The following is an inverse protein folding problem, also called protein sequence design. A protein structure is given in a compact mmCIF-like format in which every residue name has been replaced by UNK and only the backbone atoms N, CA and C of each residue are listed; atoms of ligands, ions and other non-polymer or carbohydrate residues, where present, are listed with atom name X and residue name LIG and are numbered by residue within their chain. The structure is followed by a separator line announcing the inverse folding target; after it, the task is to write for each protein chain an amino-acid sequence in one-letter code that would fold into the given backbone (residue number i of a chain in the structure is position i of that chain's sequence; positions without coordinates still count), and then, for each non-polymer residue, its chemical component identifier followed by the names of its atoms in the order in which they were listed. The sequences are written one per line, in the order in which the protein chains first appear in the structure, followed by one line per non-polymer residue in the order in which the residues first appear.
data_IF_948525216847
#
_entry.id   IF_948525216847
#
_cell.length_a   1.000
_cell.length_b   1.000
_cell.length_c   1.000
_cell.angle_alpha   90.00
_cell.angle_beta   90.00
_cell.angle_gamma   90.00
#
_symmetry.space_group_name_H-M   'P 1'
#
loop_
_entity.id
_entity.type
_entity.pdbx_description
1 polymer ?
#
# COMPACT_ATOMS: atom_id res chain seq x y z
N UNK A 1 1.28 3.89 39.85
CA UNK A 1 0.31 2.60 39.24
C UNK A 1 -0.21 3.72 38.29
N UNK A 2 0.48 3.54 36.55
CA UNK A 2 0.36 4.68 35.59
C UNK A 2 -0.93 3.65 34.66
N UNK A 3 -2.02 3.56 34.45
CA UNK A 3 -2.92 3.56 33.33
C UNK A 3 -2.48 3.77 31.84
N UNK A 4 -2.31 2.98 31.57
CA UNK A 4 -1.87 3.20 29.69
C UNK A 4 -3.02 3.40 29.16
N UNK A 5 -3.22 4.67 28.77
CA UNK A 5 -4.71 5.17 28.13
C UNK A 5 -4.10 4.82 26.74
N UNK A 6 -4.87 3.69 26.03
CA UNK A 6 -4.38 2.93 24.36
C UNK A 6 -5.62 3.95 24.12
N UNK A 7 -5.74 4.68 23.33
CA UNK A 7 -6.46 5.23 22.06
C UNK A 7 -7.15 4.43 21.30
N UNK A 8 -8.33 3.97 21.84
CA UNK A 8 -9.07 2.80 20.60
C UNK A 8 -9.00 3.59 19.10
N UNK A 9 -8.93 3.14 18.15
CA UNK A 9 -8.77 3.31 16.85
C UNK A 9 -9.67 2.47 16.13
N UNK A 10 -10.67 2.46 16.53
CA UNK A 10 -11.21 1.08 15.71
C UNK A 10 -12.44 2.14 15.00
N UNK A 11 -12.65 1.79 14.04
CA UNK A 11 -13.81 2.65 12.66
C UNK A 11 -14.92 3.66 13.41
N UNK A 12 -15.26 2.80 14.86
CA UNK A 12 -16.51 3.58 15.75
C UNK A 12 -15.99 4.75 15.92
N UNK A 13 -14.59 4.83 16.62
CA UNK A 13 -14.40 5.98 16.97
C UNK A 13 -13.56 7.03 15.80
N UNK A 14 -13.01 7.09 14.88
CA UNK A 14 -13.01 7.50 13.46
C UNK A 14 -14.52 8.54 13.19
N UNK A 15 -15.63 7.88 13.20
CA UNK A 15 -16.63 8.18 13.15
C UNK A 15 -17.46 8.97 13.59
N UNK A 16 -17.09 8.80 14.93
CA UNK A 16 -17.35 9.48 15.95
C UNK A 16 -16.49 11.02 16.29
N UNK A 17 -15.34 11.16 16.01
CA UNK A 17 -14.39 12.30 16.02
C UNK A 17 -15.06 13.39 14.27
N UNK A 18 -15.59 12.37 13.17
CA UNK A 18 -16.02 13.46 12.33
C UNK A 18 -17.15 14.02 12.42
N UNK A 19 -18.38 13.54 13.27
CA UNK A 19 -19.68 13.66 13.70
C UNK A 19 -19.45 14.90 14.70
N UNK A 20 -18.55 15.34 15.35
CA UNK A 20 -18.45 16.30 16.10
C UNK A 20 -17.77 17.67 15.15
N UNK A 21 -17.14 17.15 14.21
CA UNK A 21 -16.94 18.40 13.08
C UNK A 21 -17.74 18.80 12.83
N UNK A 22 -18.81 18.47 11.95
CA UNK A 22 -19.90 18.49 11.21
C UNK A 22 -20.83 19.42 12.38
N UNK A 23 -21.19 19.60 13.16
CA UNK A 23 -22.06 20.11 14.43
C UNK A 23 -21.73 21.28 14.79
N UNK A 24 -20.31 22.05 14.68
CA UNK A 24 -19.89 23.20 14.53
C UNK A 24 -20.29 24.10 14.24
N UNK A 25 -21.37 24.02 13.24
CA UNK A 25 -21.74 25.16 11.73
C UNK A 25 -23.05 25.99 12.04
N UNK A 26 -23.52 25.23 13.36
CA UNK A 26 -25.13 26.10 14.23
C UNK A 26 -24.71 26.51 15.32
N UNK A 27 -23.60 26.79 16.04
CA UNK A 27 -24.20 27.81 16.97
C UNK A 27 -23.97 28.93 16.88
N UNK A 28 -24.73 29.84 18.26
CA UNK A 28 -24.96 31.40 18.39
C UNK A 28 -23.25 31.74 18.44
N UNK A 29 -22.86 33.19 18.59
CA UNK A 29 -21.55 33.78 18.13
C UNK A 29 -20.94 33.47 19.79
N UNK A 30 -21.44 32.86 20.45
CA UNK A 30 -20.54 33.48 21.55
C UNK A 30 -19.53 31.93 22.27
N UNK A 31 -19.93 30.33 21.88
CA UNK A 31 -19.30 29.36 21.44
C UNK A 31 -18.30 29.00 20.88
N UNK A 32 -18.72 29.64 19.07
CA UNK A 32 -18.02 29.49 18.31
C UNK A 32 -16.42 29.49 18.34
N UNK A 33 -16.14 30.77 18.99
CA UNK A 33 -14.52 30.95 19.52
C UNK A 33 -13.88 29.66 20.32
N UNK A 34 -14.44 29.57 21.11
CA UNK A 34 -14.28 28.51 22.06
C UNK A 34 -13.07 26.79 21.15
N UNK A 35 -14.25 26.77 20.25
CA UNK A 35 -14.48 25.48 19.32
C UNK A 35 -13.31 26.05 18.22
N UNK A 36 -13.44 27.34 17.55
CA UNK A 36 -12.55 27.42 16.87
C UNK A 36 -11.04 27.28 17.31
N UNK A 37 -10.73 28.04 18.28
CA UNK A 37 -9.15 27.86 19.09
C UNK A 37 -8.86 26.40 18.45
N UNK A 38 -9.71 24.83 19.37
CA UNK A 38 -9.17 23.58 19.31
C UNK A 38 -9.28 22.71 18.13
N UNK A 39 -10.27 23.48 17.01
CA UNK A 39 -10.07 23.11 15.59
C UNK A 39 -8.74 23.66 14.97
N UNK A 40 -8.46 24.94 15.40
CA UNK A 40 -6.86 25.38 14.74
C UNK A 40 -5.60 24.76 15.34
N UNK A 41 -5.56 24.19 16.83
CA UNK A 41 -4.72 23.21 16.96
C UNK A 41 -4.52 22.26 16.18
N UNK A 42 -5.31 21.00 16.25
CA UNK A 42 -5.63 19.99 15.73
C UNK A 42 -5.09 20.07 14.36
N UNK A 43 -4.71 21.27 13.60
CA UNK A 43 -4.78 21.12 12.16
C UNK A 43 -2.94 21.22 12.27
N UNK A 44 -2.42 21.17 13.33
CA UNK A 44 -1.36 21.70 13.08
C UNK A 44 -0.18 20.60 13.59
N UNK A 45 -0.62 19.37 13.97
CA UNK A 45 0.15 18.40 13.83
C UNK A 45 0.14 16.78 12.97
N UNK A 46 1.12 16.57 12.35
CA UNK A 46 1.74 15.25 11.94
C UNK A 46 0.93 15.40 10.39
N UNK A 47 1.85 16.47 9.74
CA UNK A 47 2.22 16.22 8.37
C UNK A 47 2.97 15.11 8.63
N UNK A 48 2.55 13.94 8.27
CA UNK A 48 3.76 13.10 8.06
C UNK A 48 4.65 13.32 6.96
N UNK A 49 6.04 13.60 7.92
CA UNK A 49 7.26 13.39 6.25
C UNK A 49 7.40 12.15 5.53
N UNK A 50 6.36 12.39 4.81
CA UNK A 50 6.47 11.19 3.25
C UNK A 50 8.17 10.72 2.84
N UNK A 51 8.54 11.98 3.02
CA UNK A 51 9.77 12.07 2.22
C UNK A 51 10.65 11.03 2.88
N UNK A 52 10.81 11.42 4.25
CA UNK A 52 11.33 10.47 5.37
C UNK A 52 10.79 9.30 5.39
N UNK A 53 9.60 8.82 5.33
CA UNK A 53 8.65 7.59 5.64
C UNK A 53 9.51 6.33 4.60
N UNK A 54 10.34 5.99 5.26
CA UNK A 54 11.02 4.57 4.99
C UNK A 54 10.58 3.34 5.59
N UNK A 55 10.70 2.14 5.07
CA UNK A 55 10.40 0.98 5.78
C UNK A 55 11.09 0.48 6.18
N UNK A 56 10.87 0.35 7.82
CA UNK A 56 12.13 -0.23 8.73
C UNK A 56 11.79 -1.50 8.75
N UNK A 57 12.55 -2.42 9.51
CA UNK A 57 12.52 -3.64 9.82
C UNK A 57 12.41 -4.91 8.55
N UNK A 58 12.41 -5.82 8.27
CA UNK A 58 12.82 -7.10 7.92
C UNK A 58 12.21 -8.05 8.37
N UNK A 59 11.63 -9.39 7.13
CA UNK A 59 10.88 -10.58 7.14
C UNK A 59 11.63 -11.66 6.68
N UNK A 60 12.28 -12.74 7.23
CA UNK A 60 12.61 -13.73 6.83
C UNK A 60 11.34 -14.99 6.30
N UNK A 61 11.56 -14.99 4.88
CA UNK A 61 10.85 -16.18 4.56
C UNK A 61 11.56 -17.40 4.49
N UNK A 62 10.69 -18.42 4.39
CA UNK A 62 11.44 -19.45 4.16
C UNK A 62 11.82 -20.57 5.25
N UNK A 63 12.81 -21.56 5.27
CA UNK A 63 13.74 -21.99 6.50
C UNK A 63 14.83 -22.69 5.77
N UNK A 64 15.64 -23.04 6.54
CA UNK A 64 16.98 -23.46 5.69
C UNK A 64 17.89 -22.86 4.76
N UNK A 65 17.80 -23.38 3.64
CA UNK A 65 18.69 -22.90 2.66
C UNK A 65 17.69 -21.82 1.63
N UNK A 66 16.35 -22.42 1.62
CA UNK A 66 15.40 -21.60 1.30
C UNK A 66 14.94 -20.73 1.87
N UNK A 67 15.50 -20.06 3.00
CA UNK A 67 15.03 -18.83 3.38
C UNK A 67 15.75 -17.86 3.09
N UNK A 68 14.97 -16.05 3.17
CA UNK A 68 15.57 -14.82 2.58
C UNK A 68 14.67 -13.89 3.29
N UNK A 69 15.77 -12.89 3.13
CA UNK A 69 15.48 -11.70 3.98
C UNK A 69 14.47 -10.64 2.91
N UNK A 70 13.11 -10.30 2.98
CA UNK A 70 12.74 -9.35 2.85
C UNK A 70 11.89 -8.32 3.83
N UNK A 71 11.56 -6.89 2.53
CA UNK A 71 11.17 -5.83 4.24
C UNK A 71 9.54 -6.30 4.63
N UNK A 72 9.90 -5.78 5.83
CA UNK A 72 8.89 -6.09 6.70
C UNK A 72 7.35 -5.86 5.68
N UNK A 73 6.92 -5.03 4.92
CA UNK A 73 5.70 -4.43 3.70
C UNK A 73 6.50 -5.04 2.46
N UNK A 74 5.22 -5.52 1.96
CA UNK A 74 5.53 -6.24 0.35
C UNK A 74 4.54 -4.95 -0.53
N UNK A 75 4.72 -5.23 -1.45
CA UNK A 75 4.08 -4.41 -2.61
C UNK A 75 3.49 -4.89 -3.55
N UNK A 76 1.93 -5.63 -4.27
CA UNK A 76 1.26 -5.85 -4.52
C UNK A 76 0.84 -5.13 -5.89
N UNK A 77 1.48 -5.60 -6.88
CA UNK A 77 1.98 -4.91 -8.22
C UNK A 77 -0.07 -5.36 -9.43
N UNK A 78 -0.81 -6.22 -8.70
CA UNK A 78 -1.71 -6.34 -9.10
C UNK A 78 -2.74 -5.50 -9.64
N UNK A 79 -2.87 -3.89 -9.12
CA UNK A 79 -3.65 -3.15 -9.12
C UNK A 79 -3.29 -2.44 -10.52
N UNK A 80 -1.99 -2.31 -10.44
CA UNK A 80 -1.76 -1.50 -12.10
C UNK A 80 -1.80 -2.01 -13.29
N UNK A 81 -2.94 -3.02 -13.34
CA UNK A 81 -2.95 -3.82 -14.46
C UNK A 81 -4.16 -4.52 -14.59
N UNK A 82 -4.85 -4.86 -13.06
CA UNK A 82 -5.55 -5.88 -13.08
C UNK A 82 -6.61 -5.18 -12.24
N UNK A 83 -8.03 -5.65 -12.42
CA UNK A 83 -9.23 -5.82 -11.33
C UNK A 83 -9.25 -4.18 -11.03
N UNK A 84 -9.25 -3.45 -11.89
CA UNK A 84 -9.76 -2.23 -11.37
C UNK A 84 -10.22 -1.22 -12.66
N UNK A 85 -11.25 -0.38 -12.43
CA UNK A 85 -11.70 0.39 -13.67
C UNK A 85 -11.05 1.08 -14.37
N UNK A 86 -10.26 1.83 -13.82
CA UNK A 86 -8.66 2.65 -14.35
C UNK A 86 -7.49 2.11 -13.68
N UNK A 87 -6.75 2.33 -14.43
CA UNK A 87 -5.35 2.11 -14.18
C UNK A 87 -4.02 3.44 -14.44
N UNK A 88 -3.18 3.53 -13.38
CA UNK A 88 -1.98 4.33 -13.87
C UNK A 88 -1.94 4.36 -15.15
N UNK A 89 -1.34 5.08 -15.80
CA UNK A 89 -0.63 4.81 -16.92
C UNK A 89 1.10 4.07 -16.99
N UNK A 90 1.42 3.62 -17.86
CA UNK A 90 2.81 2.76 -17.87
C UNK A 90 4.04 3.12 -17.10
N UNK A 91 4.01 4.34 -17.19
CA UNK A 91 5.19 5.38 -17.01
C UNK A 91 5.04 5.91 -15.46
N UNK A 92 3.81 6.22 -14.78
CA UNK A 92 3.85 6.24 -13.28
C UNK A 92 3.58 4.99 -12.80
N UNK A 93 3.54 3.86 -13.28
CA UNK A 93 3.43 2.31 -12.76
C UNK A 93 4.72 2.28 -12.54
N UNK A 94 6.00 2.64 -13.35
CA UNK A 94 7.37 2.00 -13.38
C UNK A 94 7.76 3.43 -11.84
N UNK A 95 7.36 4.41 -12.10
CA UNK A 95 7.81 5.31 -11.15
C UNK A 95 7.31 5.34 -9.44
N UNK A 96 6.22 4.62 -9.87
CA UNK A 96 5.66 4.02 -8.24
C UNK A 96 6.47 2.98 -8.08
N UNK A 97 7.11 1.87 -8.90
CA UNK A 97 7.48 0.78 -8.43
C UNK A 97 9.44 1.19 -8.25
N UNK A 98 9.26 2.13 -8.76
CA UNK A 98 11.08 2.56 -7.70
C UNK A 98 11.27 3.29 -6.50
N UNK A 99 9.67 4.09 -6.29
CA UNK A 99 9.67 4.90 -5.56
C UNK A 99 9.77 3.90 -4.36
N UNK A 100 8.91 2.44 -4.51
CA UNK A 100 8.52 1.96 -3.46
C UNK A 100 10.01 1.15 -3.03
N UNK A 101 10.98 0.85 -4.12
CA UNK A 101 12.33 0.53 -3.98
C UNK A 101 13.07 1.31 -2.85
N UNK A 102 13.08 2.20 -3.44
CA UNK A 102 13.71 3.57 -2.51
C UNK A 102 13.14 3.82 -1.20
N UNK A 103 12.24 3.50 -1.05
CA UNK A 103 11.39 3.77 0.27
C UNK A 103 11.40 2.09 1.16
N UNK A 104 12.37 1.17 0.46
CA UNK A 104 13.07 0.35 1.27
C UNK A 104 11.96 -1.06 1.12
N UNK A 105 11.04 -0.88 0.16
CA UNK A 105 10.18 -2.34 -0.02
C UNK A 105 11.66 -3.18 -1.50
N UNK A 106 11.76 -4.20 -0.61
CA UNK A 106 12.73 -5.64 -1.13
C UNK A 106 11.55 -6.66 -1.58
N UNK A 107 10.59 -6.62 -1.33
CA UNK A 107 9.30 -7.82 -1.73
C UNK A 107 7.88 -7.67 -2.64
N UNK A 108 8.16 -7.43 -4.12
CA UNK A 108 7.17 -7.39 -4.70
C UNK A 108 6.17 -8.81 -5.55
N UNK A 109 5.09 -8.48 -5.62
CA UNK A 109 4.33 -9.22 -6.03
C UNK A 109 3.25 -8.96 -6.97
N UNK A 110 3.49 -10.49 -8.12
CA UNK A 110 2.80 -9.97 -9.02
C UNK A 110 2.15 -11.61 -9.21
N UNK A 111 1.43 -11.85 -10.85
CA UNK A 111 1.01 -13.17 -10.82
C UNK A 111 0.54 -13.29 -12.29
N UNK A 112 0.82 -14.73 -13.29
CA UNK A 112 0.43 -14.13 -14.90
C UNK A 112 -0.35 -14.39 -15.15
N UNK A 113 -1.98 -14.28 -14.29
CA UNK A 113 -3.39 -13.68 -14.61
C UNK A 113 -3.46 -12.00 -14.44
N UNK A 114 -2.74 -11.58 -13.33
CA UNK A 114 -3.19 -10.31 -13.89
C UNK A 114 -2.80 -9.65 -15.00
N UNK A 115 -3.91 -9.47 -15.45
CA UNK A 115 -4.46 -8.62 -16.91
C UNK A 115 -2.90 -9.60 -17.78
N UNK A 116 -3.35 -10.87 -18.34
CA UNK A 116 -2.28 -12.05 -18.26
C UNK A 116 -0.87 -11.76 -19.43
N UNK A 117 -0.13 -12.23 -18.65
CA UNK A 117 1.74 -11.29 -18.85
C UNK A 117 1.67 -10.05 -18.81
N UNK A 118 0.96 -8.95 -18.67
CA UNK A 118 0.86 -7.45 -18.50
C UNK A 118 1.72 -7.13 -17.48
N UNK A 119 1.00 -7.44 -16.22
CA UNK A 119 1.18 -7.29 -14.86
C UNK A 119 3.18 -7.70 -14.72
N UNK A 120 3.36 -8.78 -14.99
CA UNK A 120 4.38 -9.75 -14.56
C UNK A 120 5.90 -8.88 -16.17
N UNK A 121 5.23 -8.14 -17.34
CA UNK A 121 5.98 -7.51 -18.05
C UNK A 121 6.07 -6.41 -17.43
N UNK A 122 5.21 -5.60 -17.32
CA UNK A 122 5.58 -4.64 -16.21
C UNK A 122 6.96 -4.16 -15.11
N UNK A 123 6.13 -5.34 -14.23
CA UNK A 123 6.95 -5.80 -13.12
C UNK A 123 8.38 -5.72 -13.22
N UNK A 124 8.80 -6.98 -14.54
CA UNK A 124 10.32 -7.20 -14.95
C UNK A 124 10.88 -5.96 -15.75
N UNK A 125 10.29 -5.18 -16.33
CA UNK A 125 10.58 -3.98 -16.94
C UNK A 125 11.54 -2.77 -16.05
N UNK A 126 10.58 -2.56 -14.86
CA UNK A 126 10.39 -1.66 -14.08
C UNK A 126 11.44 -2.07 -12.44
N UNK A 127 11.35 -3.25 -12.47
CA UNK A 127 12.24 -3.60 -11.60
C UNK A 127 13.61 -4.57 -11.76
N UNK A 128 13.89 -4.73 -13.06
CA UNK A 128 15.07 -5.35 -13.82
C UNK A 128 16.61 -4.60 -13.16
N UNK A 129 16.54 -3.27 -13.08
CA UNK A 129 17.55 -2.51 -12.99
C UNK A 129 18.12 -2.82 -10.91
N UNK A 130 17.25 -3.49 -10.31
CA UNK A 130 16.72 -3.88 -8.65
C UNK A 130 17.42 -5.00 -8.63
N UNK A 131 17.58 -6.23 -9.90
CA UNK A 131 18.32 -7.09 -9.70
C UNK A 131 19.37 -7.90 -8.65
N UNK A 132 19.06 -8.36 -7.58
CA UNK A 132 19.88 -8.67 -6.38
C UNK A 132 19.63 -7.83 -5.09
N UNK A 133 18.60 -7.08 -5.37
CA UNK A 133 18.35 -5.73 -4.26
C UNK A 133 17.04 -6.30 -4.11
N UNK A 134 16.47 -7.00 -4.93
CA UNK A 134 14.53 -7.14 -4.67
C UNK A 134 14.39 -8.77 -5.06
N UNK A 135 13.24 -8.66 -4.15
CA UNK A 135 12.18 -10.59 -4.85
C UNK A 135 11.33 -9.94 -5.42
N UNK A 136 10.90 -10.86 -6.58
CA UNK A 136 9.73 -10.71 -6.93
C UNK A 136 9.19 -11.84 -6.99
N UNK A 137 7.65 -12.14 -6.75
CA UNK A 137 6.79 -13.45 -6.27
C UNK A 137 6.18 -13.04 -7.26
N UNK A 138 5.52 -14.33 -8.22
CA UNK A 138 4.51 -14.89 -8.75
C UNK A 138 3.95 -15.79 -8.72
N UNK A 139 2.78 -15.64 -9.35
CA UNK A 139 1.34 -16.98 -9.14
C UNK A 139 1.33 -17.46 -10.25
N UNK A 140 1.51 -18.90 -10.42
CA UNK A 140 1.36 -20.42 -11.84
C UNK A 140 0.00 -20.76 -11.67
N UNK A 141 -0.50 -21.81 -12.01
CA UNK A 141 -1.77 -21.95 -12.16
C UNK A 141 -3.21 -22.07 -13.31
N UNK A 142 -2.55 -20.79 -13.39
CA UNK A 142 -4.08 -20.13 -14.34
C UNK A 142 -3.10 -20.57 -16.00
N UNK A 143 -4.35 -21.37 -16.77
CA UNK A 143 -4.18 -21.67 -18.13
C UNK A 143 -4.07 -20.19 -18.98
N UNK A 144 -3.29 -20.12 -19.45
CA UNK A 144 -3.22 -18.69 -20.56
C UNK A 144 -2.69 -18.89 -21.49
N UNK A 145 -3.36 -18.49 -22.68
CA UNK A 145 -3.34 -19.22 -24.26
C UNK A 145 -3.70 -17.28 -25.07
N UNK A 146 -2.45 -17.76 -25.81
CA UNK A 146 -2.67 -15.97 -26.54
C UNK A 146 -2.76 -14.74 -25.96
N UNK A 147 -2.21 -14.73 -24.64
CA UNK A 147 -2.23 -13.34 -23.83
C UNK A 147 -3.38 -13.37 -22.92
N UNK A 148 -4.70 -14.43 -23.17
CA UNK A 148 -6.09 -14.28 -22.05
C UNK A 148 -5.92 -15.45 -21.28
N UNK A 149 -6.20 -15.44 -20.15
CA UNK A 149 -6.54 -16.10 -19.67
C UNK A 149 -8.13 -16.88 -19.78
N UNK A 150 -7.91 -18.56 -20.10
CA UNK A 150 -8.76 -19.29 -20.49
C UNK A 150 -10.07 -19.92 -19.40
N UNK A 151 -10.22 -19.03 -18.27
CA UNK A 151 -10.83 -19.48 -17.35
C UNK A 151 -10.49 -21.11 -16.06
N UNK A 152 -9.36 -22.11 -16.90
CA UNK A 152 -9.09 -23.09 -16.79
C UNK A 152 -7.57 -22.93 -15.97
N UNK A 153 -7.44 -24.27 -14.96
CA UNK A 153 -5.84 -24.20 -14.55
C UNK A 153 -5.08 -25.14 -15.45
N UNK A 154 -4.07 -24.54 -15.53
CA UNK A 154 -2.72 -24.82 -15.70
C UNK A 154 -2.15 -26.10 -14.80
N UNK A 155 -2.49 -27.22 -15.22
CA UNK A 155 -2.21 -28.54 -14.14
C UNK A 155 -0.60 -29.30 -14.31
N UNK A 156 0.06 -28.48 -14.98
CA UNK A 156 1.64 -28.84 -15.73
C UNK A 156 2.51 -28.21 -14.76
#
# INVERSE_FOLDING_TARGET
MEENNKMDISRRGFLKTAALAGAAMAMPSGLGKVFASEAKQAETSDVVDIDAARIKGHRVLGTGKAAFEVSALGFGVMGMTYNRSQHPDKKECIRLLHEAVERGVTLFDTAIIYGPLTNENLAGEALSEFKGRINVTTKFGHEVIDGKGTGRQDSR
#
